data_IF_849691524133
#
_entry.id   IF_849691524133
#
_cell.length_a   1.000
_cell.length_b   1.000
_cell.length_c   1.000
_cell.angle_alpha   90.00
_cell.angle_beta   90.00
_cell.angle_gamma   90.00
#
_symmetry.space_group_name_H-M   'P 1'
#
loop_
_entity.id
_entity.type
_entity.pdbx_description
1 polymer ?
#
# COMPACT_ATOMS: atom_id res chain seq x y z
N UNK A 1 2.76 -4.84 -12.50
CA UNK A 1 1.61 -4.11 -13.09
C UNK A 1 1.87 -2.40 -12.76
N UNK A 2 2.12 -2.20 -11.52
CA UNK A 2 2.32 -0.65 -11.05
C UNK A 2 3.75 0.33 -12.01
N UNK A 3 4.45 0.29 -12.87
CA UNK A 3 4.64 1.36 -13.72
C UNK A 3 3.77 1.97 -14.70
N UNK A 4 2.41 1.26 -14.85
CA UNK A 4 1.65 1.63 -15.14
C UNK A 4 0.45 2.14 -14.69
N UNK A 5 0.27 2.06 -13.54
CA UNK A 5 -0.94 2.65 -12.69
C UNK A 5 0.40 4.55 -12.64
N UNK A 6 2.03 4.28 -12.03
CA UNK A 6 2.43 5.23 -12.26
C UNK A 6 2.87 6.14 -12.84
N UNK A 7 2.54 5.96 -14.21
CA UNK A 7 2.22 6.55 -15.62
C UNK A 7 1.10 7.46 -15.39
N UNK A 8 -0.13 7.26 -14.73
CA UNK A 8 -1.25 7.41 -14.41
C UNK A 8 -1.20 8.30 -13.83
N UNK A 9 -0.69 7.78 -12.52
CA UNK A 9 -0.35 9.07 -11.66
C UNK A 9 -0.04 10.41 -12.17
N UNK A 10 1.11 9.60 -12.74
CA UNK A 10 2.01 11.17 -13.37
C UNK A 10 1.09 11.48 -14.43
N UNK A 11 0.45 11.36 -15.29
CA UNK A 11 -0.29 11.93 -15.71
C UNK A 11 -1.62 12.61 -15.10
N UNK A 12 -1.94 12.86 -13.98
CA UNK A 12 -3.23 13.47 -12.81
C UNK A 12 -2.43 14.73 -12.58
N UNK A 13 -1.08 14.19 -12.05
CA UNK A 13 -0.47 15.28 -11.09
C UNK A 13 0.32 16.17 -12.49
N UNK A 14 0.58 15.75 -13.37
CA UNK A 14 0.86 16.89 -14.39
C UNK A 14 -0.22 17.84 -15.00
N UNK A 15 -1.50 17.31 -14.83
CA UNK A 15 -2.71 18.87 -14.85
C UNK A 15 -2.36 19.54 -13.80
N UNK A 16 -1.81 19.50 -12.86
CA UNK A 16 -1.61 20.92 -11.80
C UNK A 16 -3.27 20.99 -11.62
N UNK A 17 -3.55 21.62 -11.66
CA UNK A 17 -5.11 22.53 -10.80
C UNK A 17 -6.08 21.70 -11.32
N UNK A 18 -6.18 20.97 -12.94
CA UNK A 18 -7.01 20.31 -13.44
C UNK A 18 -6.70 18.56 -12.78
N UNK A 19 -6.12 18.31 -11.63
CA UNK A 19 -5.97 16.84 -11.62
C UNK A 19 -7.33 15.81 -11.11
N UNK A 20 -7.82 14.96 -11.52
CA UNK A 20 -8.87 14.63 -11.48
C UNK A 20 -9.03 13.58 -10.01
N UNK A 21 -7.72 13.68 -9.70
CA UNK A 21 -7.55 12.61 -7.93
C UNK A 21 -8.16 13.44 -7.31
N UNK A 22 -9.12 13.21 -6.51
CA UNK A 22 -9.26 13.51 -4.76
C UNK A 22 -8.76 13.21 -3.45
N UNK A 23 -8.53 12.12 -3.99
CA UNK A 23 -8.29 11.49 -2.75
C UNK A 23 -7.41 10.14 -3.17
N UNK A 24 -6.03 9.51 -3.02
CA UNK A 24 -5.15 8.25 -3.19
C UNK A 24 -4.49 7.74 -2.32
N UNK A 25 -5.21 6.23 -1.66
CA UNK A 25 -4.41 5.32 -1.30
C UNK A 25 -3.43 4.19 -1.74
N UNK A 26 -2.67 3.35 -1.36
CA UNK A 26 -2.28 2.26 -1.49
C UNK A 26 -2.87 0.99 -0.78
N UNK A 27 -2.96 0.25 -1.78
CA UNK A 27 -3.48 -1.04 -1.18
C UNK A 27 -2.62 -2.42 -0.60
N UNK A 28 -2.15 -2.51 0.50
CA UNK A 28 -1.77 -3.05 0.85
C UNK A 28 -2.10 -4.23 2.08
N UNK A 29 -1.79 -4.23 3.63
CA UNK A 29 -2.05 -5.11 4.45
C UNK A 29 -3.97 -5.10 4.73
N UNK A 30 -4.72 -6.22 4.56
CA UNK A 30 -5.80 -6.15 4.80
C UNK A 30 -6.35 -5.88 3.46
N UNK A 31 -5.92 -5.73 2.11
CA UNK A 31 -6.27 -5.03 0.29
C UNK A 31 -7.20 -4.20 0.81
N UNK A 32 -8.17 -4.54 0.12
CA UNK A 32 -9.57 -3.42 0.23
C UNK A 32 -10.30 -3.29 1.24
N UNK A 33 -10.26 -4.12 2.59
CA UNK A 33 -11.35 -4.18 3.42
C UNK A 33 -10.36 -3.39 4.32
N UNK A 34 -9.09 -2.74 4.74
CA UNK A 34 -8.29 -2.03 4.90
C UNK A 34 -8.46 -0.38 4.11
N UNK A 35 -7.92 0.01 2.56
CA UNK A 35 -7.72 0.63 2.52
C UNK A 35 -9.19 1.50 1.73
N UNK A 36 -10.30 1.19 1.21
CA UNK A 36 -11.59 1.24 1.58
C UNK A 36 -11.90 2.56 2.19
N UNK A 37 -11.97 1.43 3.63
CA UNK A 37 -12.64 2.26 4.57
C UNK A 37 -11.66 3.38 5.35
N UNK A 38 -9.99 3.74 4.82
CA UNK A 38 -9.49 4.56 5.83
C UNK A 38 -9.91 5.56 4.12
N UNK A 39 -10.16 5.47 3.26
CA UNK A 39 -10.07 6.53 1.90
C UNK A 39 -11.59 7.26 2.26
N UNK A 40 -12.70 6.78 2.67
CA UNK A 40 -13.79 7.18 2.70
C UNK A 40 -13.53 7.69 3.80
N UNK A 41 -13.11 7.40 5.19
CA UNK A 41 -13.18 7.90 6.93
C UNK A 41 -12.30 9.38 6.47
N UNK A 42 -11.33 9.12 5.77
CA UNK A 42 -9.51 10.85 5.59
C UNK A 42 -10.92 11.29 4.71
N UNK A 43 -11.81 11.60 4.00
CA UNK A 43 -12.87 12.23 3.62
C UNK A 43 -13.59 12.52 4.36
N UNK A 44 -14.15 11.70 5.66
CA UNK A 44 -15.28 11.89 6.31
C UNK A 44 -16.60 11.59 5.67
N UNK A 45 -16.85 10.50 4.97
CA UNK A 45 -17.87 9.86 4.04
C UNK A 45 -17.72 8.47 4.70
N UNK A 46 -18.88 7.80 4.04
CA UNK A 46 -19.07 6.27 4.22
C UNK A 46 -19.15 6.17 2.76
N UNK A 47 -19.24 4.95 2.20
CA UNK A 47 -19.05 4.14 1.20
C UNK A 47 -20.27 3.04 0.57
N UNK A 48 -20.50 3.36 -0.66
CA UNK A 48 -21.40 1.80 -0.77
C UNK A 48 -20.72 1.23 -2.56
N UNK A 49 -20.41 0.12 -2.04
CA UNK A 49 -19.41 -1.04 -3.30
C UNK A 49 -20.27 -2.15 -3.38
N UNK A 50 -19.73 -3.01 -4.59
CA UNK A 50 -20.73 -3.62 -5.14
C UNK A 50 -19.48 -4.77 -5.26
N UNK A 51 -19.61 -6.07 -4.89
CA UNK A 51 -18.30 -7.36 -5.46
C UNK A 51 -18.64 -7.59 -6.66
N UNK A 52 -19.26 -7.48 -7.84
CA UNK A 52 -19.43 -7.29 -9.13
C UNK A 52 -18.57 -6.79 -10.26
N UNK A 53 -18.11 -5.77 -8.96
CA UNK A 53 -17.28 -4.23 -10.15
C UNK A 53 -15.75 -4.83 -9.51
N UNK A 54 -14.93 -5.46 -8.65
CA UNK A 54 -14.13 -5.58 -8.46
C UNK A 54 -13.55 -6.77 -9.57
N UNK A 55 -12.52 -6.24 -10.29
CA UNK A 55 -11.32 -7.12 -11.13
C UNK A 55 -11.08 -8.35 -10.13
N UNK A 56 -11.67 -9.05 -10.22
CA UNK A 56 -11.47 -10.58 -9.57
C UNK A 56 -11.05 -11.71 -10.54
N UNK A 57 -9.38 -12.00 -10.34
CA UNK A 57 -8.61 -12.64 -11.46
C UNK A 57 -9.15 -13.95 -11.19
N UNK A 58 -9.64 -14.49 -9.94
CA UNK A 58 -10.62 -16.10 -10.13
C UNK A 58 -11.80 -16.24 -9.33
N UNK A 59 -12.46 -16.35 -10.67
CA UNK A 59 -14.13 -16.63 -9.95
C UNK A 59 -14.83 -17.28 -8.93
N UNK A 60 -13.72 -17.93 -8.51
CA UNK A 60 -14.36 -18.78 -7.36
C UNK A 60 -14.28 -17.78 -5.83
N UNK A 61 -13.40 -16.56 -5.71
CA UNK A 61 -13.63 -16.29 -4.74
C UNK A 61 -14.64 -16.13 -4.20
N UNK A 62 -14.57 -16.06 -2.71
CA UNK A 62 -15.73 -15.69 -1.72
C UNK A 62 -15.59 -13.45 -1.65
N UNK A 63 -16.57 -13.31 -1.09
CA UNK A 63 -16.92 -12.10 -1.07
C UNK A 63 -15.54 -11.63 -0.16
N UNK A 64 -15.36 -12.24 1.21
CA UNK A 64 -14.41 -12.05 2.07
C UNK A 64 -13.52 -12.80 1.53
N UNK A 65 -12.46 -13.20 0.41
CA UNK A 65 -11.29 -13.50 -0.65
C UNK A 65 -11.52 -11.90 -1.35
N UNK A 66 -12.28 -11.59 -2.04
CA UNK A 66 -12.02 -10.00 -3.25
C UNK A 66 -11.70 -9.23 -2.33
N UNK A 67 -12.83 -9.04 -0.86
CA UNK A 67 -12.62 -7.85 -0.29
C UNK A 67 -11.11 -8.09 0.32
N UNK A 68 -10.95 -8.89 1.14
CA UNK A 68 -9.44 -8.82 2.36
C UNK A 68 -8.05 -9.74 1.32
N UNK A 69 -8.21 -9.96 0.17
CA UNK A 69 -7.02 -10.06 -0.13
C UNK A 69 -5.86 -9.28 -0.63
N UNK A 70 -4.62 -9.20 -0.36
CA UNK A 70 -3.23 -8.38 -0.30
C UNK A 70 -2.77 -8.58 -1.63
N UNK A 71 -3.40 -8.85 -3.11
CA UNK A 71 -2.94 -8.77 -4.12
C UNK A 71 -2.56 -7.73 -4.54
N UNK A 72 -1.22 -7.53 -5.48
CA UNK A 72 -0.39 -6.52 -5.04
C UNK A 72 -0.63 -5.41 -6.38
N UNK A 73 -0.13 -4.17 -6.02
CA UNK A 73 0.01 -3.69 -7.10
C UNK A 73 -1.10 -2.88 -7.40
N UNK A 74 -2.14 -2.54 -6.96
CA UNK A 74 -3.63 -2.29 -6.34
C UNK A 74 -3.84 -0.41 -5.86
N UNK A 75 -4.16 0.32 -5.90
CA UNK A 75 -4.63 1.91 -5.35
C UNK A 75 -6.14 2.15 -5.45
N UNK A 76 -6.10 2.69 -4.43
CA UNK A 76 -7.82 2.97 -4.16
C UNK A 76 -7.99 4.57 -4.62
N UNK A 77 -8.99 5.27 -5.21
CA UNK A 77 -8.65 6.57 -5.35
C UNK A 77 -10.12 7.23 -5.63
N UNK A 78 -10.56 8.57 -5.10
CA UNK A 78 -11.62 9.35 -5.08
C UNK A 78 -11.83 10.11 -6.11
N UNK A 79 -12.36 9.69 -7.70
CA UNK A 79 -12.34 10.93 -8.52
C UNK A 79 -13.75 11.42 -8.53
N UNK A 80 -14.29 12.64 -9.63
CA UNK A 80 -14.88 13.46 -9.47
C UNK A 80 -15.72 12.56 -10.71
N UNK A 81 -17.37 12.52 -10.59
CA UNK A 81 -18.17 11.80 -11.11
C UNK A 81 -17.93 12.14 -12.97
N UNK A 82 -17.70 13.74 -12.73
CA UNK A 82 -17.34 14.69 -14.17
C UNK A 82 -16.01 14.25 -14.92
N UNK A 83 -15.24 13.82 -14.27
CA UNK A 83 -13.80 13.63 -14.14
C UNK A 83 -13.31 12.09 -14.72
N UNK A 84 -14.53 11.08 -14.80
CA UNK A 84 -14.53 9.63 -14.80
C UNK A 84 -14.04 9.64 -16.03
N UNK A 85 -14.29 10.93 -17.47
CA UNK A 85 -14.17 10.42 -19.09
C UNK A 85 -12.71 10.87 -18.72
N UNK A 86 -12.05 11.93 -18.67
CA UNK A 86 -10.70 11.72 -18.68
C UNK A 86 -9.87 10.92 -17.90
N UNK A 87 -10.04 10.34 -16.63
CA UNK A 87 -9.85 9.27 -15.95
C UNK A 87 -9.26 8.11 -16.81
N UNK A 88 -10.80 7.73 -17.20
CA UNK A 88 -10.65 6.79 -18.20
C UNK A 88 -10.03 7.03 -19.48
N UNK A 89 -9.63 8.03 -20.29
CA UNK A 89 -8.60 8.41 -21.49
C UNK A 89 -7.31 8.31 -21.21
N UNK A 90 -7.04 8.41 -19.71
CA UNK A 90 -5.40 8.31 -19.23
C UNK A 90 -5.35 7.16 -18.92
N UNK A 91 -6.21 6.43 -17.60
CA UNK A 91 -6.30 4.61 -17.88
C UNK A 91 -5.89 3.77 -18.86
N UNK A 92 -6.83 3.92 -20.56
CA UNK A 92 -6.86 3.39 -21.96
C UNK A 92 -5.55 3.68 -22.45
N UNK A 93 -5.04 4.98 -22.32
CA UNK A 93 -3.55 5.20 -23.05
C UNK A 93 -2.39 4.37 -22.63
N UNK A 94 -2.62 4.43 -20.98
CA UNK A 94 -1.29 3.66 -20.24
C UNK A 94 -1.82 2.44 -20.09
N UNK A 95 -2.60 2.10 -20.69
CA UNK A 95 -3.40 0.50 -20.70
C UNK A 95 -3.35 0.33 -18.74
N UNK A 96 -3.40 1.13 -18.19
CA UNK A 96 -3.87 0.76 -16.35
C UNK A 96 -5.22 0.16 -16.49
N UNK A 97 -5.46 -0.96 -15.96
CA UNK A 97 -6.65 -1.52 -15.68
C UNK A 97 -7.09 -0.64 -14.17
N UNK A 98 -8.98 -0.70 -14.93
CA UNK A 98 -9.17 0.37 -13.42
C UNK A 98 -10.42 -0.32 -13.52
N UNK A 99 -11.03 -0.44 -12.42
CA UNK A 99 -12.85 -0.14 -12.26
C UNK A 99 -13.88 0.78 -11.09
N UNK A 100 -14.36 1.06 -11.30
CA UNK A 100 -15.48 2.04 -10.42
C UNK A 100 -15.87 0.98 -9.46
N UNK A 101 -15.80 0.93 -8.09
CA UNK A 101 -16.08 -0.05 -7.29
C UNK A 101 -17.40 0.27 -6.47
N UNK A 102 -17.43 1.64 -6.47
CA UNK A 102 -18.64 2.13 -5.92
C UNK A 102 -18.29 3.89 -5.49
N UNK A 103 -19.32 4.41 -4.96
CA UNK A 103 -19.62 5.82 -4.56
C UNK A 103 -19.44 5.91 -2.95
N UNK A 104 -18.81 7.46 -2.83
CA UNK A 104 -19.02 7.98 -1.51
C UNK A 104 -20.11 8.19 -0.83
N UNK A 105 -20.76 7.82 0.34
CA UNK A 105 -22.13 8.83 0.79
C UNK A 105 -21.55 10.07 1.69
N UNK A 106 -22.74 10.26 2.15
CA UNK A 106 -23.04 11.14 3.18
C UNK A 106 -22.92 10.27 4.60
N UNK A 107 -23.66 9.55 4.14
CA UNK A 107 -23.83 8.53 5.58
C UNK A 107 -22.31 7.90 5.78
N UNK A 108 -21.84 8.36 7.28
CA UNK A 108 -21.00 7.40 7.41
C UNK A 108 -20.77 5.60 7.57
N UNK A 109 -21.27 4.97 6.84
CA UNK A 109 -21.78 3.79 6.70
C UNK A 109 -20.63 3.55 5.68
N UNK A 110 -20.33 1.68 5.69
CA UNK A 110 -19.79 1.19 5.20
C UNK A 110 -20.92 -0.30 4.28
N UNK A 111 -21.15 -0.16 2.92
CA UNK A 111 -21.77 -1.20 2.24
C UNK A 111 -20.85 -1.89 1.55
N UNK A 112 -21.40 -3.18 1.35
CA UNK A 112 -20.57 -3.82 0.38
C UNK A 112 -22.17 -4.94 -0.38
N UNK A 113 -22.51 -4.65 -1.41
CA UNK A 113 -23.37 -5.63 -1.86
C UNK A 113 -22.99 -6.60 -3.05
N UNK A 114 -23.45 -7.74 -2.86
CA UNK A 114 -22.61 -8.99 -3.73
C UNK A 114 -24.15 -9.07 -4.63
N UNK A 115 -24.41 -8.87 -6.24
CA UNK A 115 -25.51 -9.10 -6.99
C UNK A 115 -25.65 -10.65 -7.40
N UNK A 116 -24.16 -11.31 -7.15
CA UNK A 116 -24.11 -12.80 -7.26
C UNK A 116 -25.32 -13.50 -6.43
N UNK A 117 -25.51 -13.13 -5.41
CA UNK A 117 -25.87 -13.88 -4.25
C UNK A 117 -27.28 -13.12 -4.03
N UNK A 118 -27.59 -11.54 -4.81
CA UNK A 118 -28.61 -11.20 -4.17
C UNK A 118 -28.08 -10.66 -2.46
N UNK A 119 -27.42 -10.39 -2.28
CA UNK A 119 -27.31 -9.73 -0.51
C UNK A 119 -25.79 -9.06 -0.30
N UNK A 120 -26.26 -8.40 0.91
CA UNK A 120 -25.12 -7.38 1.29
C UNK A 120 -24.04 -8.17 2.44
N UNK A 121 -22.91 -8.40 2.00
CA UNK A 121 -22.14 -8.93 3.16
C UNK A 121 -21.05 -8.15 3.73
N UNK A 122 -21.34 -6.61 3.77
CA UNK A 122 -20.87 -5.81 4.60
C UNK A 122 -22.06 -4.68 5.19
N UNK A 123 -22.61 -4.29 5.90
CA UNK A 123 -23.46 -3.62 6.29
C UNK A 123 -23.07 -2.98 7.92
N UNK A 124 -22.06 -2.20 7.47
CA UNK A 124 -21.82 -2.06 9.14
C UNK A 124 -21.48 -0.23 9.25
N UNK A 125 -21.78 0.89 9.98
CA UNK A 125 -21.28 1.85 10.60
C UNK A 125 -19.79 1.61 11.08
N UNK A 126 -19.18 3.07 9.90
CA UNK A 126 -17.94 3.61 10.26
C UNK A 126 -17.02 3.35 11.49
N UNK A 127 -17.87 3.75 12.66
CA UNK A 127 -17.28 4.16 13.89
C UNK A 127 -17.11 2.65 15.00
N UNK A 128 -18.23 1.69 14.56
CA UNK A 128 -17.97 0.55 14.48
C UNK A 128 -16.71 -0.60 13.83
N UNK A 129 -16.74 -0.23 12.76
CA UNK A 129 -15.54 -1.13 12.00
C UNK A 129 -13.72 -0.39 12.32
N UNK A 130 -14.09 1.29 12.28
CA UNK A 130 -12.90 1.90 13.01
C UNK A 130 -12.62 2.33 14.30
N UNK A 131 -13.53 1.66 14.99
CA UNK A 131 -13.86 1.71 16.62
C UNK A 131 -12.35 1.21 17.38
N UNK A 132 -11.41 2.31 17.69
CA UNK A 132 -10.65 1.80 18.84
C UNK A 132 -10.42 1.10 20.21
N UNK A 133 -10.19 0.24 20.36
CA UNK A 133 -9.86 -0.21 21.53
C UNK A 133 -9.24 0.89 22.31
N UNK A 134 -8.87 0.71 23.93
CA UNK A 134 -8.23 1.17 24.86
C UNK A 134 -6.76 1.38 24.39
N UNK A 135 -6.09 2.01 24.35
CA UNK A 135 -4.65 2.25 23.52
C UNK A 135 -3.59 1.61 25.08
N UNK A 136 -2.90 0.61 24.36
CA UNK A 136 -2.06 -0.60 25.22
C UNK A 136 -1.12 0.57 26.15
N UNK A 137 -1.28 -0.03 27.54
CA UNK A 137 -0.40 0.88 28.40
C UNK A 137 1.11 -0.62 28.66
N UNK A 138 2.08 0.03 28.43
CA UNK A 138 3.11 -0.49 28.20
C UNK A 138 3.88 -0.48 29.54
N UNK A 139 4.05 -1.61 30.72
CA UNK A 139 4.79 -1.00 31.91
C UNK A 139 6.17 -2.11 31.86
N UNK A 140 6.98 -1.42 31.37
CA UNK A 140 8.29 -1.78 30.85
C UNK A 140 9.92 -1.52 31.89
N UNK A 141 10.55 -2.39 32.11
CA UNK A 141 11.48 -2.06 32.88
C UNK A 141 13.21 -1.88 31.98
N UNK A 142 13.62 -0.66 32.31
CA UNK A 142 14.88 -1.26 31.46
C UNK A 142 15.70 -1.93 32.11
N UNK A 143 16.49 -2.83 30.82
CA UNK A 143 17.14 -3.48 31.13
C UNK A 143 18.79 -3.16 30.78
N UNK A 144 19.95 -3.21 31.41
CA UNK A 144 21.09 -2.74 31.08
C UNK A 144 22.84 -3.76 31.51
N UNK A 145 23.11 -4.25 29.41
CA UNK A 145 23.61 -5.13 29.76
C UNK A 145 25.14 -4.81 30.27
N UNK A 146 25.75 -5.57 30.73
CA UNK A 146 26.91 -5.25 31.81
C UNK A 146 27.78 -5.54 30.44
N UNK A 147 28.91 -4.27 30.11
CA UNK A 147 29.66 -4.16 29.68
C UNK A 147 31.26 -4.52 30.08
N UNK A 148 31.48 -6.22 28.90
CA UNK A 148 33.11 -6.87 29.41
C UNK A 148 33.78 -5.52 28.23
N UNK A 149 35.24 -5.21 29.01
CA UNK A 149 36.34 -4.43 28.61
C UNK A 149 36.76 -5.85 27.65
N UNK A 150 37.22 -4.85 25.76
CA UNK A 150 37.21 -5.94 25.05
C UNK A 150 38.44 -6.47 25.12
N UNK A 151 38.82 -8.17 25.27
CA UNK A 151 39.95 -8.79 24.92
C UNK A 151 40.57 -8.20 24.28
N UNK A 152 41.89 -8.10 24.13
CA UNK A 152 42.78 -7.53 23.37
C UNK A 152 44.34 -8.89 22.99
N UNK A 153 43.99 -9.69 23.39
CA UNK A 153 45.33 -10.59 23.65
C UNK A 153 45.65 -11.38 22.49
N UNK A 154 44.70 -11.48 21.36
CA UNK A 154 45.01 -11.71 20.07
C UNK A 154 44.47 -10.84 19.28
N UNK A 155 44.44 -9.12 19.46
CA UNK A 155 44.20 -8.17 18.26
C UNK A 155 45.12 -7.48 17.82
N UNK A 156 45.79 -7.80 16.56
CA UNK A 156 46.75 -7.21 16.22
C UNK A 156 46.25 -6.16 15.46
N UNK A 157 46.53 -4.88 15.43
CA UNK A 157 45.77 -4.09 13.84
C UNK A 157 45.96 -4.73 12.75
N UNK A 158 47.15 -5.51 12.33
CA UNK A 158 47.53 -6.10 10.79
C UNK A 158 45.95 -7.29 10.54
N UNK A 159 45.70 -8.00 11.21
CA UNK A 159 44.71 -9.14 12.11
C UNK A 159 43.35 -8.26 12.10
N UNK A 160 42.95 -7.42 12.74
CA UNK A 160 41.84 -6.51 12.74
C UNK A 160 41.63 -5.76 11.34
N UNK A 161 42.38 -4.87 10.52
CA UNK A 161 42.44 -4.45 9.59
C UNK A 161 41.72 -5.69 8.25
N UNK A 162 42.46 -6.75 8.13
CA UNK A 162 41.64 -8.01 7.63
C UNK A 162 40.48 -8.64 8.35
N UNK A 163 39.93 -8.65 9.38
CA UNK A 163 38.87 -9.44 9.75
C UNK A 163 37.78 -7.83 9.50
N UNK A 164 37.85 -7.01 9.75
CA UNK A 164 36.95 -5.84 9.38
C UNK A 164 36.27 -5.58 7.83
N UNK A 165 37.56 -6.01 7.42
CA UNK A 165 37.44 -5.45 5.88
C UNK A 165 36.35 -6.91 5.58
N UNK A 166 36.77 -8.15 5.78
CA UNK A 166 36.40 -9.29 5.27
C UNK A 166 34.83 -9.20 6.12
N UNK A 167 34.45 -8.53 6.92
CA UNK A 167 32.75 -8.10 7.64
C UNK A 167 32.13 -7.89 6.98
N UNK A 168 31.14 -8.85 6.40
CA UNK A 168 30.00 -8.18 5.09
C UNK A 168 29.22 -7.37 5.61
N UNK A 169 29.12 -6.52 6.86
CA UNK A 169 28.64 -5.33 7.03
C UNK A 169 29.30 -4.46 6.39
N UNK A 170 31.18 -4.41 6.66
CA UNK A 170 32.11 -3.58 5.94
C UNK A 170 32.47 -3.90 4.54
N UNK A 171 32.65 -4.93 4.21
CA UNK A 171 33.34 -5.25 2.95
C UNK A 171 32.88 -4.80 1.93
N UNK A 172 32.93 -4.79 0.67
CA UNK A 172 32.94 -3.96 -0.62
C UNK A 172 31.70 -4.42 -0.63
N UNK A 173 30.63 -3.39 -1.21
CA UNK A 173 29.40 -4.24 -1.74
C UNK A 173 29.21 -4.13 -3.49
N UNK A 174 30.12 -4.32 -3.60
CA UNK A 174 30.46 -4.94 -5.52
C UNK A 174 30.24 -6.02 -6.20
N UNK A 175 30.17 -6.80 -4.58
CA UNK A 175 30.01 -8.20 -5.60
C UNK A 175 28.14 -8.60 -5.76
N UNK A 176 28.07 -9.68 -6.77
CA UNK A 176 26.85 -9.47 -7.00
C UNK A 176 25.72 -10.36 -6.47
N UNK A 177 25.89 -9.95 -5.10
CA UNK A 177 24.65 -10.03 -4.17
C UNK A 177 23.93 -9.07 -4.11
N UNK A 178 23.04 -9.29 -5.44
CA UNK A 178 22.10 -8.64 -4.93
C UNK A 178 21.61 -7.24 -4.23
N UNK A 179 22.87 -6.20 -3.16
CA UNK A 179 22.38 -5.50 -3.13
C UNK A 179 22.74 -3.95 -3.66
N UNK A 180 23.77 -3.77 -4.69
CA UNK A 180 23.76 -2.77 -5.66
C UNK A 180 23.95 -2.68 -6.78
N UNK A 181 24.56 -3.78 -7.38
CA UNK A 181 24.66 -3.83 -9.03
C UNK A 181 23.34 -4.01 -9.69
N UNK A 182 22.04 -4.54 -9.31
CA UNK A 182 21.01 -5.00 -9.45
C UNK A 182 19.90 -3.89 -9.50
N UNK A 183 20.44 -2.77 -9.19
CA UNK A 183 19.45 -1.61 -8.82
C UNK A 183 20.25 -0.89 -10.25
N UNK A 184 19.19 -0.35 -11.37
CA UNK A 184 19.78 0.65 -12.25
C UNK A 184 19.43 1.96 -11.87
N UNK A 185 21.00 2.86 -11.38
CA UNK A 185 20.91 3.72 -10.72
C UNK A 185 21.09 4.97 -12.15
N UNK A 186 20.48 5.01 -13.10
CA UNK A 186 20.56 5.72 -14.22
C UNK A 186 18.94 6.41 -14.61
N UNK A 187 18.11 5.73 -14.22
CA UNK A 187 15.99 6.34 -14.31
C UNK A 187 16.26 7.55 -13.57
N UNK A 188 15.83 8.45 -14.49
CA UNK A 188 15.41 9.78 -13.91
C UNK A 188 16.50 10.95 -14.36
N UNK A 189 17.78 10.80 -15.12
CA UNK A 189 18.69 11.69 -15.55
C UNK A 189 19.29 11.95 -14.43
N UNK A 190 20.55 13.09 -15.07
CA UNK A 190 21.77 13.46 -13.84
C UNK A 190 20.66 14.54 -12.73
#
# INVERSE_FOLDING_TARGET
MERRCQEVIDRCWQLGDANPILFIHDVGAGGLSNAMPELVSDGGRGGSSNCATFSATEPGMSPLEIWCNESQERYVLAVAADQLPLFDKLCKRERAPYAVIGEATEEQHLSLHDNHFDNQPIDLPLDVLLGKTPKMTRDVQTLKAKGDALNRADITIADAVNRVLHLPTVGGKNLPCHYWRPYRHRYGGP
#
